data_IF_820025476391
#
_entry.id   IF_820025476391
#
_cell.length_a   1.000
_cell.length_b   1.000
_cell.length_c   1.000
_cell.angle_alpha   90.00
_cell.angle_beta   90.00
_cell.angle_gamma   90.00
#
_symmetry.space_group_name_H-M   'P 1'
#
loop_
_entity.id
_entity.type
_entity.pdbx_description
1 polymer ?
#
# COMPACT_ATOMS: atom_id res chain seq x y z
N UNK A 1 23.73 -8.42 -13.85
CA UNK A 1 22.50 -9.73 -13.26
C UNK A 1 22.77 -10.22 -11.79
N UNK A 2 21.96 -10.17 -11.47
CA UNK A 2 21.35 -10.50 -9.75
C UNK A 2 21.73 -12.05 -10.01
N UNK A 3 22.09 -13.09 -9.57
CA UNK A 3 21.98 -14.67 -9.58
C UNK A 3 21.37 -15.11 -10.86
N UNK A 4 21.97 -14.73 -11.70
CA UNK A 4 21.22 -15.08 -13.31
C UNK A 4 19.98 -14.09 -13.51
N UNK A 5 19.28 -13.50 -12.71
CA UNK A 5 18.18 -12.53 -13.29
C UNK A 5 18.22 -11.12 -13.41
N UNK A 6 17.70 -10.38 -14.33
CA UNK A 6 17.69 -9.83 -15.02
C UNK A 6 16.85 -8.77 -13.52
N UNK A 7 17.24 -7.74 -13.59
CA UNK A 7 17.64 -6.70 -12.46
C UNK A 7 16.48 -5.66 -13.49
N UNK A 8 15.36 -4.67 -13.14
CA UNK A 8 15.31 -3.46 -13.67
C UNK A 8 15.07 -2.20 -11.93
N UNK A 9 15.66 -1.18 -12.41
CA UNK A 9 15.57 0.22 -11.50
C UNK A 9 14.50 0.94 -12.06
N UNK A 10 13.30 1.37 -11.93
CA UNK A 10 12.51 2.50 -11.98
C UNK A 10 12.35 3.58 -11.07
N UNK A 11 12.85 4.68 -12.05
CA UNK A 11 13.14 6.16 -11.29
C UNK A 11 12.19 6.99 -11.49
N UNK A 12 10.80 7.49 -10.86
CA UNK A 12 10.04 8.60 -10.89
C UNK A 12 10.77 9.94 -11.18
N UNK A 13 10.54 10.77 -12.00
CA UNK A 13 11.46 12.52 -12.06
C UNK A 13 10.74 13.48 -11.90
N UNK A 14 10.47 14.01 -10.85
CA UNK A 14 10.06 15.65 -10.85
C UNK A 14 10.32 16.18 -10.19
N UNK A 15 10.97 17.21 -10.74
CA UNK A 15 11.46 17.91 -10.14
C UNK A 15 12.63 17.73 -8.84
N UNK A 16 13.85 16.95 -9.46
CA UNK A 16 14.19 16.36 -8.63
C UNK A 16 16.23 16.38 -9.74
N UNK A 17 15.79 17.51 -10.79
CA UNK A 17 17.20 17.67 -11.07
C UNK A 17 18.50 17.55 -10.56
N UNK A 18 18.43 18.30 -9.11
CA UNK A 18 19.38 18.63 -8.42
C UNK A 18 20.34 16.72 -8.09
N UNK A 19 19.34 16.09 -7.70
CA UNK A 19 19.65 15.02 -7.23
C UNK A 19 19.48 13.43 -8.27
N UNK A 20 18.78 13.49 -9.24
CA UNK A 20 18.69 12.55 -10.23
C UNK A 20 19.81 12.14 -10.66
N UNK A 21 21.08 12.86 -11.08
CA UNK A 21 22.44 11.98 -11.50
C UNK A 21 22.77 11.43 -10.68
N UNK A 22 23.32 12.04 -9.50
CA UNK A 22 23.63 11.31 -8.02
C UNK A 22 22.94 9.50 -7.98
N UNK A 23 21.59 10.20 -7.97
CA UNK A 23 21.12 9.02 -7.94
C UNK A 23 20.99 7.41 -8.88
N UNK A 24 21.34 7.88 -10.11
CA UNK A 24 21.52 7.43 -11.37
C UNK A 24 22.66 6.83 -11.45
N UNK A 25 23.53 7.50 -10.63
CA UNK A 25 25.16 7.16 -10.71
C UNK A 25 25.56 5.98 -9.11
N UNK A 26 24.36 6.39 -8.15
CA UNK A 26 24.83 5.15 -7.33
C UNK A 26 24.11 3.60 -7.55
N UNK A 27 22.97 4.01 -8.52
CA UNK A 27 22.93 2.68 -8.95
C UNK A 27 23.81 1.61 -8.90
N UNK A 28 23.71 0.13 -8.49
CA UNK A 28 24.46 -1.05 -8.19
C UNK A 28 24.49 -1.80 -9.57
N UNK A 29 25.73 -2.23 -9.80
CA UNK A 29 26.47 -2.52 -10.93
C UNK A 29 25.63 -4.02 -11.85
N UNK A 30 25.71 -4.48 -10.42
CA UNK A 30 24.41 -5.64 -10.97
C UNK A 30 22.82 -5.47 -11.45
N UNK A 31 22.40 -4.15 -11.32
CA UNK A 31 21.06 -3.71 -12.51
C UNK A 31 21.49 -3.49 -13.60
N UNK A 32 20.47 -4.31 -14.50
CA UNK A 32 20.98 -4.52 -15.58
C UNK A 32 19.70 -3.21 -16.74
N UNK A 33 18.88 -2.76 -16.32
CA UNK A 33 18.31 -1.41 -16.82
C UNK A 33 17.53 -0.36 -15.52
N UNK A 34 18.14 0.68 -16.06
CA UNK A 34 17.47 1.53 -15.39
C UNK A 34 16.55 2.94 -16.28
N UNK A 35 15.49 2.93 -15.88
CA UNK A 35 14.30 3.27 -16.26
C UNK A 35 13.71 4.85 -15.59
N UNK A 36 14.37 5.78 -16.00
CA UNK A 36 14.01 7.07 -15.74
C UNK A 36 12.68 7.57 -16.05
N UNK A 37 11.35 7.67 -15.37
CA UNK A 37 10.16 8.08 -15.91
C UNK A 37 10.45 9.58 -15.83
N UNK A 38 10.21 10.64 -16.68
CA UNK A 38 10.39 11.93 -16.49
C UNK A 38 8.13 12.34 -16.56
N UNK A 39 8.10 12.14 -15.76
CA UNK A 39 6.17 12.84 -15.53
C UNK A 39 5.95 14.37 -15.47
N UNK A 40 6.43 14.77 -17.17
CA UNK A 40 5.96 16.07 -17.27
C UNK A 40 6.84 17.56 -16.63
N UNK A 41 8.09 16.83 -15.89
CA UNK A 41 9.01 17.92 -15.35
C UNK A 41 8.74 19.42 -15.72
N UNK A 42 8.68 20.07 -15.43
CA UNK A 42 8.58 21.60 -15.50
C UNK A 42 10.23 22.23 -15.80
N UNK A 43 11.07 21.62 -15.17
CA UNK A 43 12.43 21.29 -14.86
C UNK A 43 13.31 20.54 -16.03
N UNK A 44 12.44 20.07 -16.88
CA UNK A 44 12.70 18.60 -17.67
C UNK A 44 14.00 17.90 -16.80
N UNK A 45 14.30 17.49 -15.62
CA UNK A 45 15.27 16.26 -14.72
C UNK A 45 15.87 15.76 -15.19
N UNK A 46 14.69 14.88 -16.37
CA UNK A 46 16.08 14.00 -17.23
C UNK A 46 16.58 14.48 -18.40
N UNK A 47 17.29 15.67 -18.35
CA UNK A 47 18.42 16.00 -19.34
C UNK A 47 19.80 16.09 -18.07
N UNK A 48 19.39 15.76 -17.14
CA UNK A 48 20.41 15.42 -16.66
C UNK A 48 21.38 13.87 -16.74
N UNK A 49 20.99 12.90 -16.94
CA UNK A 49 21.18 11.67 -17.23
C UNK A 49 20.80 11.49 -19.09
N UNK A 50 21.85 10.96 -18.96
CA UNK A 50 22.05 10.60 -20.88
C UNK A 50 21.81 8.83 -20.98
N UNK A 51 20.51 8.84 -22.13
CA UNK A 51 20.02 7.64 -22.41
C UNK A 51 21.48 6.41 -23.03
N UNK A 52 21.19 5.77 -22.49
CA UNK A 52 22.69 4.60 -23.08
C UNK A 52 21.67 3.32 -23.13
N UNK A 53 22.57 2.15 -23.35
CA UNK A 53 22.00 0.72 -23.27
C UNK A 53 21.20 0.09 -22.50
N UNK A 54 21.47 0.55 -20.93
CA UNK A 54 21.13 0.27 -19.76
C UNK A 54 20.58 1.58 -19.15
N UNK A 55 20.16 2.38 -19.66
CA UNK A 55 19.59 3.48 -19.24
C UNK A 55 18.32 4.28 -19.80
N UNK A 56 17.18 4.29 -19.80
CA UNK A 56 15.98 4.51 -20.42
C UNK A 56 15.31 5.46 -20.10
N UNK A 57 14.91 6.77 -21.04
CA UNK A 57 14.25 7.38 -20.43
C UNK A 57 12.29 7.42 -21.35
N UNK A 58 11.42 7.13 -20.26
CA UNK A 58 9.92 7.53 -20.64
C UNK A 58 9.45 8.94 -20.32
N UNK A 59 8.68 9.60 -20.98
CA UNK A 59 8.27 11.16 -21.17
C UNK A 59 6.96 10.45 -21.07
N UNK A 60 6.38 11.53 -20.27
CA UNK A 60 4.69 11.88 -20.20
C UNK A 60 4.50 12.72 -20.63
N UNK A 61 3.36 13.16 -21.56
CA UNK A 61 2.70 14.09 -22.22
C UNK A 61 2.48 15.44 -21.52
N UNK A 62 1.51 14.55 -20.23
CA UNK A 62 0.95 15.10 -19.12
C UNK A 62 1.24 14.50 -17.94
N UNK A 63 1.41 15.49 -16.48
CA UNK A 63 1.54 14.73 -15.04
C UNK A 63 1.01 14.28 -14.31
N UNK A 64 0.88 12.72 -14.75
CA UNK A 64 0.20 11.45 -14.02
C UNK A 64 0.39 11.77 -12.64
N UNK A 65 1.26 11.84 -11.72
CA UNK A 65 1.73 12.19 -10.52
C UNK A 65 2.34 10.32 -10.20
N UNK A 66 3.35 10.12 -9.52
CA UNK A 66 3.76 9.03 -9.09
C UNK A 66 3.96 7.86 -9.07
N UNK A 67 2.75 7.46 -8.77
CA UNK A 67 1.83 6.30 -9.13
C UNK A 67 1.77 6.03 -10.75
N UNK A 68 1.21 6.82 -11.54
CA UNK A 68 1.86 6.89 -12.85
C UNK A 68 2.91 6.87 -13.79
N UNK A 69 3.76 7.72 -13.05
CA UNK A 69 5.12 7.33 -13.67
C UNK A 69 5.89 6.11 -13.08
N UNK A 70 5.44 5.70 -12.08
CA UNK A 70 5.66 4.28 -11.63
C UNK A 70 5.15 3.00 -12.33
N UNK A 71 3.78 3.06 -13.22
CA UNK A 71 3.17 2.38 -13.68
C UNK A 71 3.56 2.28 -15.14
N UNK A 72 4.32 3.42 -15.72
CA UNK A 72 4.90 3.75 -17.13
C UNK A 72 6.15 2.82 -16.73
N UNK A 73 7.14 2.90 -15.99
CA UNK A 73 8.43 2.55 -15.69
C UNK A 73 8.19 0.77 -15.72
N UNK A 74 7.36 0.35 -14.72
CA UNK A 74 6.97 -1.50 -14.85
C UNK A 74 6.18 -1.63 -16.28
N UNK A 75 5.74 -1.16 -16.90
CA UNK A 75 5.58 -1.48 -18.08
C UNK A 75 6.46 -1.73 -18.87
N UNK A 76 7.37 -0.38 -18.73
CA UNK A 76 9.14 -0.83 -19.86
C UNK A 76 9.67 -1.75 -19.23
N UNK A 77 10.04 -2.09 -18.15
CA UNK A 77 10.61 -3.25 -17.06
C UNK A 77 9.69 -4.67 -17.91
N UNK A 78 9.00 -4.53 -18.02
CA UNK A 78 7.89 -6.21 -18.67
C UNK A 78 8.56 -5.88 -19.90
N UNK A 79 8.33 -5.07 -20.90
CA UNK A 79 9.07 -5.26 -21.88
C UNK A 79 10.28 -5.52 -22.25
N UNK A 80 11.33 -4.86 -21.20
CA UNK A 80 12.53 -5.49 -21.20
C UNK A 80 12.83 -6.69 -20.56
N UNK A 81 11.76 -7.40 -20.35
CA UNK A 81 11.59 -8.80 -19.51
C UNK A 81 12.92 -8.72 -18.52
N UNK A 82 12.50 -7.73 -17.58
CA UNK A 82 13.23 -7.60 -16.40
C UNK A 82 12.07 -8.37 -15.11
N UNK A 83 13.08 -9.45 -14.81
CA UNK A 83 12.53 -10.77 -13.49
C UNK A 83 12.08 -9.98 -12.08
N UNK A 84 12.73 -8.69 -11.64
CA UNK A 84 12.68 -8.17 -10.73
C UNK A 84 12.78 -6.54 -11.08
N UNK A 85 11.54 -5.86 -10.37
CA UNK A 85 11.76 -4.25 -10.89
C UNK A 85 11.73 -3.91 -8.90
N UNK A 86 12.46 -3.01 -9.40
CA UNK A 86 12.86 -1.99 -8.05
C UNK A 86 13.06 -0.52 -8.36
N UNK A 87 11.57 0.11 -7.56
CA UNK A 87 11.10 1.11 -7.53
C UNK A 87 12.00 1.95 -6.43
N UNK A 88 12.97 3.24 -6.86
CA UNK A 88 13.40 4.13 -5.85
C UNK A 88 13.32 5.67 -6.25
N UNK A 89 13.02 6.73 -5.43
CA UNK A 89 12.52 8.16 -5.70
C UNK A 89 14.07 8.98 -5.98
N UNK A 90 13.99 9.55 -6.87
CA UNK A 90 14.55 10.51 -7.81
C UNK A 90 15.34 11.92 -6.52
N UNK A 91 15.13 11.86 -5.51
CA UNK A 91 15.13 12.73 -4.63
C UNK A 91 16.31 12.36 -3.32
N UNK A 92 17.06 11.55 -4.03
CA UNK A 92 18.21 11.00 -2.77
C UNK A 92 18.18 10.54 -1.90
N UNK A 93 16.81 10.25 -1.15
CA UNK A 93 16.53 10.35 0.05
C UNK A 93 16.56 8.35 0.34
N UNK A 94 16.96 7.58 -0.81
CA UNK A 94 16.63 5.77 -0.41
C UNK A 94 18.53 5.73 -1.28
N UNK A 95 18.88 4.86 0.03
CA UNK A 95 20.43 4.54 -0.08
C UNK A 95 20.16 3.05 -1.52
N UNK A 96 20.59 3.40 -2.49
CA UNK A 96 20.82 2.26 -4.20
C UNK A 96 21.05 0.69 -2.87
N UNK A 97 22.04 1.16 -1.92
CA UNK A 97 23.14 -0.31 -1.45
C UNK A 97 21.97 -1.44 -0.63
N UNK A 98 21.20 -0.69 -0.40
CA UNK A 98 20.15 -2.19 0.08
C UNK A 98 19.39 -2.59 -0.82
N UNK A 99 19.74 -2.18 -2.38
CA UNK A 99 18.62 -2.17 -3.63
C UNK A 99 18.74 -4.33 -3.53
N UNK A 100 19.83 -5.21 -2.97
CA UNK A 100 20.03 -6.08 -2.89
C UNK A 100 19.29 -7.14 -1.88
N UNK A 101 19.24 -6.50 -0.58
CA UNK A 101 18.63 -7.01 0.44
C UNK A 101 16.62 -6.64 0.17
N UNK A 102 16.21 -6.08 -0.66
CA UNK A 102 15.02 -5.76 -1.32
C UNK A 102 14.53 -6.87 -2.46
N UNK A 103 16.13 -7.24 -3.45
CA UNK A 103 15.45 -8.53 -4.04
C UNK A 103 16.04 -9.42 -3.51
N UNK A 104 16.92 -10.19 -2.63
CA UNK A 104 17.01 -10.89 -1.92
C UNK A 104 15.97 -12.18 -1.83
N UNK A 105 14.49 -11.76 -1.14
CA UNK A 105 13.29 -12.85 -0.81
C UNK A 105 12.72 -12.69 -1.91
N UNK A 106 12.49 -12.00 -3.38
CA UNK A 106 11.78 -12.47 -4.53
C UNK A 106 12.54 -13.23 -5.07
N UNK A 107 14.17 -13.14 -5.06
CA UNK A 107 14.97 -14.20 -6.16
C UNK A 107 14.66 -15.81 -4.77
N UNK A 108 15.15 -15.78 -3.72
CA UNK A 108 14.62 -17.27 -2.97
C UNK A 108 12.89 -17.30 -3.03
N UNK A 109 12.11 -16.32 -3.97
CA UNK A 109 10.50 -17.04 -3.93
C UNK A 109 10.20 -16.79 -2.30
N UNK A 110 10.15 -16.62 -1.22
CA UNK A 110 9.66 -15.87 -0.25
C UNK A 110 9.19 -14.34 -0.12
N UNK A 111 9.19 -14.01 -1.00
CA UNK A 111 8.08 -12.98 -1.25
C UNK A 111 7.89 -12.52 -2.75
N UNK A 112 6.56 -12.30 -2.94
CA UNK A 112 6.21 -11.67 -4.49
C UNK A 112 6.52 -9.89 -4.44
N UNK A 113 6.54 -9.16 -3.26
CA UNK A 113 6.62 -7.58 -3.11
C UNK A 113 7.71 -7.63 -1.96
N UNK A 114 8.24 -6.47 -1.73
CA UNK A 114 9.16 -6.33 -0.71
C UNK A 114 9.07 -4.60 -0.81
N UNK A 115 9.19 -4.25 0.72
CA UNK A 115 9.10 -2.59 1.03
C UNK A 115 10.07 -2.48 2.18
N UNK A 116 10.60 -1.10 1.91
CA UNK A 116 11.96 -0.84 2.92
C UNK A 116 10.71 -0.45 4.28
N UNK A 117 11.42 -0.22 5.51
CA UNK A 117 10.29 -0.33 6.54
C UNK A 117 12.10 0.69 7.09
N UNK A 118 11.08 2.02 7.70
CA UNK A 118 12.29 3.14 8.06
C UNK A 118 12.09 2.60 9.65
N UNK A 119 10.91 1.55 10.41
CA UNK A 119 10.41 2.13 11.87
C UNK A 119 10.82 1.11 12.68
N UNK A 120 12.07 0.16 12.10
CA UNK A 120 12.63 -1.15 12.62
C UNK A 120 13.76 -0.95 13.95
N UNK A 121 13.86 0.77 13.40
CA UNK A 121 14.90 1.23 14.13
C UNK A 121 14.46 2.38 15.35
N UNK A 122 13.93 1.87 16.23
CA UNK A 122 13.35 2.25 17.12
C UNK A 122 13.98 3.75 17.73
N UNK A 123 15.52 3.60 17.73
CA UNK A 123 16.01 5.17 18.19
C UNK A 123 15.31 6.12 17.22
N UNK A 124 15.40 6.15 15.70
CA UNK A 124 14.84 7.28 15.14
C UNK A 124 12.80 7.50 15.51
N UNK A 125 12.42 6.44 15.58
CA UNK A 125 10.86 7.15 16.21
C UNK A 125 10.65 7.81 17.41
N UNK A 126 12.21 7.61 18.33
CA UNK A 126 12.06 8.43 19.82
C UNK A 126 11.94 9.67 19.24
N UNK A 127 12.84 10.48 18.49
CA UNK A 127 12.80 11.69 17.55
C UNK A 127 11.93 12.42 17.18
N UNK A 128 10.52 11.87 16.42
CA UNK A 128 9.75 12.09 16.41
C UNK A 128 8.88 13.46 16.79
N UNK A 129 8.43 14.36 16.33
CA UNK A 129 7.13 14.74 17.13
C UNK A 129 5.87 14.12 17.54
N UNK A 130 5.61 13.86 18.69
CA UNK A 130 4.30 13.08 19.20
C UNK A 130 2.87 13.15 18.03
N UNK A 131 3.12 14.49 17.98
CA UNK A 131 1.64 14.38 17.03
C UNK A 131 2.31 13.96 15.29
N UNK A 132 3.59 13.57 14.89
CA UNK A 132 3.42 13.55 13.93
C UNK A 132 3.45 11.61 13.87
N UNK A 133 4.05 11.30 14.93
CA UNK A 133 4.23 9.93 15.43
C UNK A 133 2.43 9.34 15.42
N UNK A 134 1.85 10.19 16.47
CA UNK A 134 0.27 9.74 16.32
C UNK A 134 -0.36 9.55 15.23
N UNK A 135 -0.21 10.43 14.60
CA UNK A 135 -0.80 10.70 12.55
C UNK A 135 -0.27 9.40 11.63
N UNK A 136 0.83 9.51 12.16
CA UNK A 136 1.51 8.26 11.13
C UNK A 136 1.03 6.19 11.74
N UNK A 137 0.93 6.62 12.75
CA UNK A 137 0.60 5.35 13.21
C UNK A 137 -1.08 5.35 13.12
N UNK A 138 -2.13 6.58 12.95
CA UNK A 138 -3.06 5.80 12.63
C UNK A 138 -3.68 5.78 11.51
N UNK A 139 -2.33 6.50 10.40
CA UNK A 139 -2.66 6.28 8.38
C UNK A 139 -1.84 4.55 8.29
N UNK A 140 -0.98 3.91 9.14
CA UNK A 140 -0.68 2.82 9.32
C UNK A 140 -1.43 1.55 9.28
N UNK A 141 -2.13 2.26 10.92
CA UNK A 141 -3.30 0.97 11.04
C UNK A 141 -4.59 1.38 10.24
N UNK A 142 -5.22 2.16 9.35
CA UNK A 142 -5.56 1.92 8.62
C UNK A 142 -5.28 1.64 7.14
N UNK A 143 -4.19 2.08 6.95
CA UNK A 143 -3.53 1.23 5.53
C UNK A 143 -3.54 -0.23 5.78
N UNK A 144 -3.08 -1.26 7.26
CA UNK A 144 -3.19 -2.42 7.28
C UNK A 144 -4.71 -3.01 7.03
N UNK A 145 -5.68 -2.40 8.26
CA UNK A 145 -6.79 -3.03 7.76
C UNK A 145 -6.99 -2.41 6.71
N UNK A 146 -6.97 -1.85 5.57
CA UNK A 146 -7.44 -1.69 4.22
C UNK A 146 -7.04 -2.85 3.25
N UNK A 147 -5.59 -2.48 3.72
CA UNK A 147 -4.76 -3.74 2.37
C UNK A 147 -4.84 -5.10 2.77
N UNK A 148 -5.08 -5.45 4.24
CA UNK A 148 -5.03 -6.78 5.06
C UNK A 148 -3.49 -7.17 5.32
N UNK A 149 -2.51 -6.45 4.83
CA UNK A 149 -1.01 -6.52 5.09
C UNK A 149 -0.78 -6.36 6.62
N UNK A 150 -0.86 -6.60 7.87
CA UNK A 150 -1.22 -6.41 9.16
C UNK A 150 0.60 -6.26 9.94
N UNK A 151 1.33 -7.19 9.09
CA UNK A 151 2.25 -7.32 9.17
C UNK A 151 3.69 -6.39 8.82
N UNK A 152 3.06 -5.04 7.82
CA UNK A 152 3.44 -4.35 7.13
C UNK A 152 3.84 -3.23 8.02
N UNK A 153 4.77 -2.63 8.62
CA UNK A 153 5.04 -1.39 9.12
C UNK A 153 5.08 -0.14 9.09
N UNK A 154 5.57 0.27 7.70
CA UNK A 154 5.90 1.27 6.86
C UNK A 154 4.99 1.43 5.30
N UNK A 155 3.92 1.21 5.32
CA UNK A 155 2.94 1.26 3.81
C UNK A 155 2.96 2.00 3.40
N UNK A 156 3.74 3.62 3.71
CA UNK A 156 3.86 4.29 2.58
C UNK A 156 5.25 4.84 2.10
N UNK A 157 6.34 4.00 2.37
CA UNK A 157 7.69 3.99 1.89
C UNK A 157 7.68 3.94 0.71
N UNK A 158 8.20 4.51 -0.30
CA UNK A 158 8.81 4.35 -1.76
C UNK A 158 9.53 3.44 -2.42
N UNK A 159 10.33 2.90 -1.20
CA UNK A 159 11.40 2.44 -1.97
C UNK A 159 10.68 0.80 -1.38
N UNK A 160 10.97 0.11 -2.85
CA UNK A 160 9.99 -1.09 -3.07
C UNK A 160 10.80 -2.15 -4.28
N UNK A 161 10.53 -3.42 -4.51
CA UNK A 161 10.69 -4.48 -5.40
C UNK A 161 9.72 -5.43 -5.57
N UNK A 162 9.44 -5.77 -6.59
CA UNK A 162 7.98 -6.66 -7.35
C UNK A 162 8.74 -7.60 -8.24
N UNK A 163 8.52 -8.61 -8.25
CA UNK A 163 8.73 -9.55 -9.26
C UNK A 163 8.07 -9.52 -10.35
N UNK A 164 8.55 -10.00 -11.14
CA UNK A 164 7.58 -10.04 -12.68
C UNK A 164 6.47 -10.69 -12.64
N UNK A 165 6.03 -11.89 -12.21
CA UNK A 165 5.38 -12.85 -11.62
C UNK A 165 4.29 -12.05 -10.75
N UNK A 166 4.58 -11.46 -10.45
CA UNK A 166 3.69 -10.77 -9.25
C UNK A 166 2.63 -9.06 -10.21
N UNK A 167 3.64 -8.41 -11.00
CA UNK A 167 3.41 -7.19 -11.67
C UNK A 167 2.17 -7.54 -13.16
N UNK A 168 2.37 -9.00 -13.69
CA UNK A 168 1.81 -10.13 -14.53
C UNK A 168 0.31 -10.16 -13.90
N UNK A 169 0.19 -10.15 -12.55
CA UNK A 169 -1.31 -10.46 -11.63
C UNK A 169 -2.22 -9.34 -11.87
N UNK A 170 -1.02 -7.82 -11.85
CA UNK A 170 -1.98 -6.87 -11.29
C UNK A 170 -2.26 -5.84 -12.75
N UNK A 171 -3.68 -5.22 -12.37
CA UNK A 171 -4.36 -4.43 -13.57
C UNK A 171 -3.32 -3.25 -13.31
N UNK A 172 -2.35 -2.82 -13.61
CA UNK A 172 -1.45 -1.67 -13.80
C UNK A 172 -2.05 -0.32 -13.54
N UNK A 173 -3.45 -0.22 -14.88
CA UNK A 173 -3.72 0.17 -15.62
C UNK A 173 -5.11 1.31 -14.39
N UNK A 174 -5.21 0.10 -13.92
CA UNK A 174 -6.19 0.25 -12.43
C UNK A 174 -5.51 0.91 -11.08
N UNK A 175 -4.39 1.08 -11.04
CA UNK A 175 -3.84 1.77 -9.82
C UNK A 175 -3.94 3.30 -9.72
N UNK A 176 -4.22 3.40 -8.27
CA UNK A 176 -4.15 5.10 -8.14
C UNK A 176 -2.71 5.58 -8.69
N UNK A 177 -2.70 6.61 -9.55
CA UNK A 177 -1.63 7.82 -10.41
C UNK A 177 -0.80 8.37 -9.42
N UNK A 178 -1.36 9.21 -7.76
CA UNK A 178 -0.61 10.27 -7.10
C UNK A 178 -0.59 9.36 -5.92
N UNK A 179 -0.47 10.08 -5.05
CA UNK A 179 0.45 9.77 -3.75
C UNK A 179 -0.23 8.18 -2.85
N UNK A 180 -1.93 8.12 -3.51
CA UNK A 180 -2.15 6.81 -2.79
C UNK A 180 -1.91 6.06 -3.40
N UNK A 181 -1.00 5.81 -4.35
CA UNK A 181 -0.38 4.29 -5.10
C UNK A 181 0.47 3.16 -4.34
N UNK A 182 1.04 3.57 -3.24
CA UNK A 182 1.86 2.74 -2.32
C UNK A 182 0.34 2.08 -1.91
N UNK A 183 -0.29 2.63 -1.09
CA UNK A 183 -1.27 2.10 -0.10
C UNK A 183 -2.73 1.31 -1.43
N UNK A 184 -2.79 1.77 -2.44
CA UNK A 184 -3.53 1.09 -3.49
C UNK A 184 -2.62 -0.36 -4.63
N UNK A 185 -1.35 0.22 -4.16
CA UNK A 185 -0.11 -1.62 -4.47
C UNK A 185 -0.75 -2.28 -3.46
N UNK A 186 -0.58 -2.20 -2.44
CA UNK A 186 -0.62 -3.00 -1.09
C UNK A 186 -1.82 -3.71 -1.07
N UNK A 187 -3.32 -2.90 -1.40
CA UNK A 187 -4.58 -3.39 -1.49
C UNK A 187 -4.42 -4.49 -3.02
N UNK A 188 -3.93 -4.31 -3.88
CA UNK A 188 -3.79 -4.98 -4.75
C UNK A 188 -3.37 -6.14 -4.91
N UNK A 189 -2.20 -5.88 -4.54
CA UNK A 189 -1.38 -7.18 -4.50
C UNK A 189 -2.05 -8.49 -3.42
N UNK A 190 -2.89 -7.71 -2.34
CA UNK A 190 -3.42 -8.75 -1.58
C UNK A 190 -4.61 -9.33 -1.95
N UNK A 191 -5.42 -8.40 -2.76
CA UNK A 191 -6.73 -9.10 -3.60
C UNK A 191 -5.89 -10.62 -4.85
N UNK A 192 -4.62 -10.16 -5.13
CA UNK A 192 -4.36 -10.81 -5.49
C UNK A 192 -3.17 -12.38 -5.16
N UNK A 193 -3.28 -12.18 -4.13
CA UNK A 193 -2.69 -13.11 -3.26
C UNK A 193 -1.56 -13.53 -3.11
N UNK A 194 -0.72 -11.97 -3.12
CA UNK A 194 0.77 -12.10 -3.09
C UNK A 194 1.26 -11.70 -1.50
N UNK A 195 2.55 -12.48 -1.23
CA UNK A 195 3.35 -12.42 -0.16
C UNK A 195 4.19 -11.13 -0.48
N UNK A 196 3.91 -10.00 0.77
CA UNK A 196 4.51 -8.90 0.96
C UNK A 196 5.48 -9.06 2.29
N UNK A 197 6.48 -8.78 2.19
CA UNK A 197 7.65 -8.74 2.91
C UNK A 197 8.16 -7.14 3.75
N UNK A 198 8.63 -6.67 4.67
CA UNK A 198 9.49 -5.79 5.41
C UNK A 198 10.45 -5.86 4.94
N UNK A 199 11.54 -5.05 4.71
CA UNK A 199 12.97 -4.51 4.89
C UNK A 199 13.48 -3.78 5.63
N UNK A 200 14.17 -4.23 6.41
CA UNK A 200 14.77 -2.83 8.01
C UNK A 200 15.87 -2.05 6.71
N UNK A 201 15.22 -0.57 6.26
CA UNK A 201 16.21 -0.03 5.69
C UNK A 201 16.56 1.44 6.76
N UNK A 202 17.48 2.00 6.75
CA UNK A 202 17.64 3.06 7.78
C UNK A 202 17.34 4.24 6.82
N UNK A 203 16.82 5.29 8.11
CA UNK A 203 15.64 6.54 7.17
C UNK A 203 16.92 7.45 7.19
N UNK A 204 17.24 7.77 6.18
CA UNK A 204 17.66 8.91 4.99
C UNK A 204 16.72 10.27 5.76
N UNK A 205 17.08 11.65 6.20
CA UNK A 205 16.39 12.43 6.45
C UNK A 205 17.22 13.27 5.77
N UNK A 206 16.73 14.19 4.63
CA UNK A 206 17.25 15.30 4.27
C UNK A 206 16.07 16.38 4.17
N UNK A 207 16.66 17.93 4.55
CA UNK A 207 16.00 18.78 4.65
C UNK A 207 14.73 19.15 3.86
N UNK A 208 14.38 18.71 3.34
CA UNK A 208 13.73 18.44 1.89
C UNK A 208 12.04 18.65 2.46
N UNK A 209 11.13 20.21 2.22
CA UNK A 209 10.03 19.63 2.91
C UNK A 209 8.93 19.30 2.07
N UNK A 210 8.36 18.19 2.72
CA UNK A 210 7.32 17.24 1.67
C UNK A 210 6.40 17.99 0.93
N UNK A 211 6.29 17.60 0.10
CA UNK A 211 5.23 18.90 -1.19
C UNK A 211 3.44 17.84 -0.41
N UNK A 212 3.18 16.85 0.47
CA UNK A 212 2.06 16.46 0.62
C UNK A 212 1.07 17.30 1.79
N UNK A 213 0.22 18.33 0.73
CA UNK A 213 -0.76 18.89 1.94
C UNK A 213 -1.86 18.19 2.83
N UNK A 214 -1.01 18.17 3.85
CA UNK A 214 -1.51 17.52 5.19
C UNK A 214 -2.88 17.27 5.33
N UNK A 215 -3.60 18.49 5.26
CA UNK A 215 -5.07 18.69 5.36
C UNK A 215 -5.73 17.82 3.95
N UNK A 216 -5.67 17.69 2.91
CA UNK A 216 -5.90 17.20 2.01
C UNK A 216 -5.71 15.74 2.30
N UNK A 217 -4.61 15.58 2.48
CA UNK A 217 -4.28 13.50 2.73
C UNK A 217 -5.20 13.48 3.82
N UNK A 218 -5.25 14.06 5.10
CA UNK A 218 -6.21 13.74 6.21
C UNK A 218 -7.94 13.32 5.61
N UNK A 219 -8.33 13.73 4.50
CA UNK A 219 -9.97 13.66 4.07
C UNK A 219 -9.72 12.82 3.02
N UNK A 220 -8.73 12.34 1.79
CA UNK A 220 -8.75 11.89 1.35
C UNK A 220 -8.82 10.68 1.22
N UNK A 221 -7.93 10.34 1.99
CA UNK A 221 -7.31 8.98 2.64
C UNK A 221 -7.85 8.09 3.18
N UNK A 222 -8.81 8.83 4.10
CA UNK A 222 -9.73 7.63 4.50
C UNK A 222 -10.56 6.80 3.80
N UNK A 223 -11.40 8.10 2.86
CA UNK A 223 -12.48 7.82 1.88
C UNK A 223 -11.78 6.71 1.06
N UNK A 224 -10.71 6.51 0.45
CA UNK A 224 -9.74 5.96 -0.85
C UNK A 224 -9.43 4.76 0.29
N UNK A 225 -9.50 4.66 0.86
CA UNK A 225 -8.88 3.54 1.85
C UNK A 225 -10.18 2.55 2.67
N UNK A 226 -11.09 3.43 3.10
CA UNK A 226 -12.47 2.75 3.47
C UNK A 226 -12.80 2.08 1.75
N UNK A 227 -12.97 2.63 0.95
CA UNK A 227 -13.02 1.78 -0.63
C UNK A 227 -12.44 1.12 -1.03
N UNK A 228 -10.73 0.85 -0.82
CA UNK A 228 -9.91 -0.03 -1.14
C UNK A 228 -10.22 -1.13 0.10
N UNK A 229 -10.68 -1.13 1.35
CA UNK A 229 -11.28 -2.26 1.86
C UNK A 229 -12.59 -3.09 2.14
N UNK A 230 -13.22 -2.48 1.27
CA UNK A 230 -14.79 -2.76 0.77
C UNK A 230 -14.26 -3.08 -0.30
N UNK A 231 -12.97 -2.96 -1.93
CA UNK A 231 -13.85 -3.70 -2.94
C UNK A 231 -12.09 -5.11 -2.21
N UNK A 232 -11.72 -4.90 -1.43
CA UNK A 232 -10.84 -6.23 -1.50
C UNK A 232 -11.61 -7.47 -0.44
N UNK A 233 -12.46 -6.57 0.76
CA UNK A 233 -13.26 -7.61 0.91
C UNK A 233 -13.76 -8.65 0.28
N UNK A 234 -14.89 -7.55 -0.45
CA UNK A 234 -15.36 -8.03 -1.84
C UNK A 234 -14.51 -9.19 -2.47
N UNK A 235 -13.34 -8.87 -3.04
CA UNK A 235 -12.82 -9.36 -4.20
C UNK A 235 -12.25 -11.31 -3.23
N UNK A 236 -11.42 -10.77 -2.45
CA UNK A 236 -11.09 -11.73 -1.30
C UNK A 236 -11.60 -12.72 -0.74
N UNK A 237 -12.96 -12.50 0.05
CA UNK A 237 -13.55 -13.04 0.62
C UNK A 237 -15.03 -13.72 -0.07
N UNK A 238 -15.88 -12.98 -1.09
CA UNK A 238 -17.02 -13.20 -1.55
C UNK A 238 -16.44 -13.55 -3.22
N UNK A 239 -15.68 -13.47 -3.79
CA UNK A 239 -15.43 -13.96 -5.30
C UNK A 239 -14.38 -14.61 -5.20
N UNK A 240 -12.81 -14.74 -4.32
CA UNK A 240 -12.09 -15.89 -4.67
C UNK A 240 -11.90 -16.88 -4.08
N UNK A 241 -12.29 -16.28 -2.45
CA UNK A 241 -12.02 -16.92 -1.51
C UNK A 241 -13.04 -17.36 -0.19
N UNK A 242 -14.41 -17.82 -0.58
CA UNK A 242 -15.84 -17.63 0.43
C UNK A 242 -15.25 -18.70 1.25
N UNK A 243 -14.79 -18.66 2.76
CA UNK A 243 -14.20 -19.31 4.24
C UNK A 243 -15.60 -18.51 4.88
N UNK A 244 -15.11 -18.91 6.42
CA UNK A 244 -15.96 -18.49 7.40
C UNK A 244 -15.37 -17.12 7.72
N UNK A 245 -14.51 -16.02 7.28
CA UNK A 245 -14.43 -14.76 7.78
C UNK A 245 -15.72 -14.29 6.51
N UNK A 246 -16.07 -14.75 5.29
CA UNK A 246 -17.15 -14.76 4.34
C UNK A 246 -18.66 -15.06 5.45
N UNK A 247 -18.49 -16.23 5.61
CA UNK A 247 -19.98 -16.57 6.64
C UNK A 247 -20.23 -15.70 7.70
N UNK A 248 -19.19 -14.82 8.74
CA UNK A 248 -19.31 -14.51 9.55
C UNK A 248 -19.82 -12.54 9.08
N UNK A 249 -19.14 -12.65 8.22
CA UNK A 249 -19.39 -11.04 7.54
C UNK A 249 -21.07 -10.89 6.87
N UNK A 250 -21.66 -12.35 6.21
CA UNK A 250 -22.30 -12.22 5.72
C UNK A 250 -23.79 -12.50 7.20
N UNK A 251 -23.57 -12.83 8.31
CA UNK A 251 -24.31 -12.83 9.65
C UNK A 251 -24.13 -11.45 9.99
N UNK A 252 -22.63 -11.59 10.54
CA UNK A 252 -22.92 -10.34 11.18
C UNK A 252 -22.94 -8.60 11.08
N UNK A 253 -22.84 -8.07 9.27
CA UNK A 253 -23.23 -7.15 8.99
C UNK A 253 -24.96 -6.72 9.28
N UNK A 254 -25.31 -7.53 8.83
CA UNK A 254 -27.49 -7.73 8.87
C UNK A 254 -27.53 -7.43 10.35
N UNK A 255 -27.05 -8.50 11.19
CA UNK A 255 -27.31 -8.77 12.64
C UNK A 255 -26.94 -7.35 13.47
N UNK A 256 -25.94 -6.52 13.03
CA UNK A 256 -25.56 -5.61 13.92
C UNK A 256 -26.29 -4.11 13.09
N UNK A 257 -26.93 -4.22 12.11
CA UNK A 257 -27.33 -3.93 11.42
C UNK A 257 -29.01 -3.20 11.49
N UNK A 258 -29.24 -4.87 11.48
CA UNK A 258 -30.77 -4.67 12.05
C UNK A 258 -31.08 -3.95 13.53
N UNK A 259 -29.77 -5.20 14.77
CA UNK A 259 -30.16 -4.79 16.04
C UNK A 259 -30.03 -3.28 16.47
N UNK A 260 -28.80 -2.32 15.43
CA UNK A 260 -28.57 -0.87 15.42
C UNK A 260 -30.04 0.12 15.16
N UNK A 261 -30.94 -0.35 13.88
CA UNK A 261 -31.62 0.20 13.22
C UNK A 261 -32.90 0.26 14.34
N UNK A 262 -33.26 -1.20 14.15
CA UNK A 262 -34.46 -1.38 15.14
C UNK A 262 -34.23 -1.27 16.85
N UNK A 263 -33.06 -1.05 16.91
CA UNK A 263 -33.35 -0.60 19.08
C UNK A 263 -33.06 0.75 18.91
N UNK A 264 -32.93 1.44 17.72
CA UNK A 264 -32.45 3.12 17.67
C UNK A 264 -33.74 3.68 17.25
N UNK A 265 -34.71 2.77 16.95
CA UNK A 265 -36.33 3.10 16.26
C UNK A 265 -37.03 2.97 17.47
N UNK A 266 -36.86 1.43 18.15
CA UNK A 266 -37.65 1.10 19.21
C UNK A 266 -37.54 2.36 20.91
N UNK A 267 -36.35 2.88 20.79
CA UNK A 267 -36.09 3.93 21.89
C UNK A 267 -36.39 5.09 21.61
N UNK A 268 -36.31 5.29 20.32
CA UNK A 268 -37.01 6.83 19.87
C UNK A 268 -38.68 6.67 20.45
N UNK A 269 -39.11 5.55 19.79
CA UNK A 269 -40.79 5.04 19.98
C UNK A 269 -41.10 5.79 21.78
N UNK A 270 -40.15 5.04 22.44
CA UNK A 270 -40.37 4.86 23.83
C UNK A 270 -39.65 5.93 24.66
N UNK A 271 -38.86 7.10 23.97
CA UNK A 271 -39.13 8.32 24.32
C UNK A 271 -40.22 9.20 24.07
N UNK A 272 -40.47 8.85 22.50
CA UNK A 272 -41.19 10.19 22.47
C UNK A 272 -42.73 10.11 22.47
N UNK A 273 -43.03 8.91 22.54
CA UNK A 273 -44.37 8.48 22.67
C UNK A 273 -44.88 7.63 24.35
N UNK A 274 -43.84 7.79 25.05
CA UNK A 274 -43.83 6.98 26.37
C UNK A 274 -44.04 5.43 26.51
N UNK A 275 -43.92 5.11 25.35
CA UNK A 275 -44.16 3.83 25.25
C UNK A 275 -43.25 2.69 25.63
N UNK A 276 -43.69 1.74 27.03
CA UNK A 276 -42.55 0.76 27.08
C UNK A 276 -42.09 -0.43 26.41
N UNK A 277 -41.09 -0.33 26.27
CA UNK A 277 -40.84 -1.47 25.29
C UNK A 277 -40.69 -2.77 26.47
N UNK A 278 -41.13 -4.23 25.74
CA UNK A 278 -41.35 -5.31 26.07
C UNK A 278 -39.64 -5.73 26.36
N UNK A 279 -39.46 -6.19 27.40
CA UNK A 279 -37.90 -7.08 27.60
C UNK A 279 -37.37 -7.98 26.44
N UNK A 280 -38.67 -8.88 25.98
CA UNK A 280 -38.18 -9.49 24.59
C UNK A 280 -37.50 -8.76 23.14
N UNK A 281 -38.41 -7.53 23.31
CA UNK A 281 -37.82 -6.56 22.62
C UNK A 281 -36.70 -5.84 22.47
N UNK A 282 -36.25 -5.51 23.64
CA UNK A 282 -34.67 -4.92 23.91
C UNK A 282 -33.74 -6.18 23.95
N UNK A 283 -33.99 -7.13 24.58
CA UNK A 283 -32.94 -9.04 23.84
C UNK A 283 -32.69 -9.18 22.88
N UNK A 284 -34.24 -8.57 22.06
CA UNK A 284 -33.74 -9.38 20.31
C UNK A 284 -33.12 -7.84 19.99
N UNK A 285 -32.96 -6.75 20.12
CA UNK A 285 -32.28 -5.45 19.49
C UNK A 285 -30.51 -5.64 20.20
N UNK A 286 -30.54 -6.06 21.65
CA UNK A 286 -29.02 -5.83 22.49
C UNK A 286 -28.23 -7.64 21.69
N UNK A 287 -29.01 -8.19 21.82
CA UNK A 287 -28.64 -9.93 21.44
C UNK A 287 -28.01 -9.35 19.59
N UNK A 288 -28.67 -8.88 18.63
CA UNK A 288 -28.47 -8.99 17.50
C UNK A 288 -27.32 -8.07 17.44
N UNK A 289 -27.09 -6.92 18.41
CA UNK A 289 -25.77 -5.81 18.09
C UNK A 289 -24.37 -7.25 18.87
N UNK A 290 -24.82 -7.65 20.11
CA UNK A 290 -23.73 -8.32 20.66
C UNK A 290 -23.03 -9.58 19.59
N UNK A 291 -24.00 -10.24 19.22
CA UNK A 291 -23.83 -11.15 17.72
C UNK A 291 -22.82 -10.83 16.82
N UNK A 292 -23.69 -9.38 15.89
CA UNK A 292 -23.54 -9.26 15.28
C UNK A 292 -21.67 -8.54 15.58
N UNK A 293 -21.46 -7.68 16.54
CA UNK A 293 -20.20 -7.43 16.64
C UNK A 293 -19.48 -8.35 16.72
N UNK A 294 -19.45 -9.79 17.65
CA UNK A 294 -18.90 -10.80 17.43
C UNK A 294 -18.22 -11.69 16.68
N UNK A 295 -19.60 -11.75 15.35
CA UNK A 295 -19.34 -12.45 14.03
C UNK A 295 -18.22 -11.45 13.34
N UNK A 296 -18.19 -9.92 13.22
CA UNK A 296 -17.19 -9.11 12.50
C UNK A 296 -15.97 -9.60 13.65
N UNK A 297 -15.67 -9.26 14.72
CA UNK A 297 -14.35 -9.85 15.13
C UNK A 297 -13.70 -10.96 14.88
N UNK A 298 -15.06 -12.07 14.50
CA UNK A 298 -14.11 -13.44 14.54
C UNK A 298 -13.72 -13.15 12.55
N UNK A 299 -14.37 -12.35 12.33
CA UNK A 299 -14.22 -12.11 10.52
C UNK A 299 -12.69 -11.22 10.31
N UNK A 300 -12.88 -10.54 11.28
CA UNK A 300 -11.20 -9.68 11.30
C UNK A 300 -9.99 -10.69 12.26
N UNK A 301 -10.44 -11.26 12.90
CA UNK A 301 -9.24 -12.45 13.59
C UNK A 301 -9.08 -13.06 12.43
N UNK A 302 -9.64 -14.03 11.32
CA UNK A 302 -9.42 -14.32 10.34
C UNK A 302 -8.51 -13.54 9.08
N UNK A 303 -8.85 -12.52 9.32
CA UNK A 303 -8.06 -11.67 8.09
C UNK A 303 -6.29 -11.28 8.71
N UNK A 304 -6.72 -11.30 10.13
CA UNK A 304 -5.17 -10.93 10.18
C UNK A 304 -4.64 -12.35 10.58
N UNK A 305 -4.86 -13.35 10.87
CA UNK A 305 -4.54 -14.67 10.48
C UNK A 305 -4.06 -15.34 9.44
N UNK A 306 -4.43 -14.93 8.55
CA UNK A 306 -4.44 -15.80 7.20
C UNK A 306 -3.82 -14.41 6.28
N UNK A 307 -2.66 -13.80 6.41
CA UNK A 307 -1.92 -13.13 6.14
C UNK A 307 -1.50 -14.29 5.13
N UNK A 308 -1.29 -13.83 4.38
CA UNK A 308 -0.13 -14.69 2.78
C UNK A 308 1.32 -15.32 3.46
N UNK A 309 1.38 -15.97 4.33
CA UNK A 309 2.35 -16.52 5.04
C UNK A 309 3.35 -17.55 3.92
N UNK A 310 4.18 -17.34 3.33
CA UNK A 310 5.37 -17.56 2.96
C UNK A 310 4.31 -19.22 1.76
N UNK A 311 4.96 -18.92 0.77
CA UNK A 311 4.91 -20.15 -0.32
C UNK A 311 5.49 -21.58 -0.01
#
# INVERSE_FOLDING_TARGET
>A
MFENHTIAVVIPSYKVSKYLKDVVQSIPDFVDFIIVVDDRCPEKSYTVVDESEKIFIVRHESNLGVGGAVVSGYKKAINLNADYVVKIDGDGQMDANYMSELIEPLVIEEADYTKGNRFLNFSALRKMPKVRLFGNSALSFMVKASSGYWNIMDPTNGYTAISRKALNRLNLGGLAKRYFFESDMLINLNIQGCVVKDISIPARYSDESSSLSVVKTLFEFPYKLLKGLIKRIFYKYFLYDFNMASVYMLFGIPMLMFGSVFGSYRWYMAVEYGVNNPTGTIMLSVLSIILGIQFLLQAISIDIVNIHKNK
#
